data_IF_904864444950
#
_entry.id   IF_904864444950
#
_cell.length_a   1.000
_cell.length_b   1.000
_cell.length_c   1.000
_cell.angle_alpha   90.00
_cell.angle_beta   90.00
_cell.angle_gamma   90.00
#
_symmetry.space_group_name_H-M   'P 1'
#
loop_
_entity.id
_entity.type
_entity.pdbx_description
1 polymer ?
#
# COMPACT_ATOMS: atom_id res chain seq x y z
N UNK A 1 -17.52 -11.77 2.36
CA UNK A 1 -17.23 -12.79 1.28
C UNK A 1 -16.43 -13.82 1.22
N UNK A 2 -15.99 -14.20 2.62
CA UNK A 2 -15.77 -15.54 3.07
C UNK A 2 -17.02 -16.04 3.87
N UNK A 3 -17.66 -16.27 3.79
CA UNK A 3 -18.71 -17.35 4.55
C UNK A 3 -19.22 -18.29 3.30
N UNK A 4 -19.02 -19.48 3.21
CA UNK A 4 -19.25 -20.64 2.32
C UNK A 4 -18.35 -21.51 2.51
N UNK A 5 -18.67 -23.00 2.23
CA UNK A 5 -17.44 -24.22 2.11
C UNK A 5 -16.61 -23.95 1.28
N UNK A 6 -15.32 -24.51 2.14
CA UNK A 6 -13.94 -24.65 1.71
C UNK A 6 -13.76 -24.98 0.22
N UNK A 7 -14.58 -25.58 -0.32
CA UNK A 7 -14.32 -26.36 -1.53
C UNK A 7 -13.90 -25.64 -2.51
N UNK A 8 -14.50 -24.17 -2.86
CA UNK A 8 -14.27 -23.56 -3.42
C UNK A 8 -13.71 -21.89 -3.37
N UNK A 9 -13.34 -22.00 -2.57
CA UNK A 9 -12.33 -20.56 -1.64
C UNK A 9 -11.25 -20.53 -2.88
N UNK A 10 -10.50 -20.92 -2.68
CA UNK A 10 -9.15 -20.85 -3.94
C UNK A 10 -10.02 -20.44 -5.18
N UNK A 11 -10.93 -20.64 -5.50
CA UNK A 11 -11.61 -20.59 -6.80
C UNK A 11 -11.79 -19.09 -7.19
N UNK A 12 -12.36 -18.89 -5.63
CA UNK A 12 -13.23 -17.39 -5.37
C UNK A 12 -12.35 -16.61 -5.02
N UNK A 13 -11.48 -17.02 -4.51
CA UNK A 13 -9.88 -16.01 -4.14
C UNK A 13 -9.35 -15.45 -5.11
N UNK A 14 -8.90 -16.54 -6.48
CA UNK A 14 -8.39 -16.30 -7.69
C UNK A 14 -9.02 -15.40 -8.75
N UNK A 15 -10.26 -15.77 -8.62
CA UNK A 15 -11.51 -14.82 -9.54
C UNK A 15 -11.11 -13.84 -9.00
N UNK A 16 -11.79 -13.60 -8.10
CA UNK A 16 -11.39 -12.11 -7.20
C UNK A 16 -10.46 -11.05 -7.75
N UNK A 17 -9.01 -12.07 -7.32
CA UNK A 17 -7.86 -11.58 -8.03
C UNK A 17 -7.54 -11.23 -9.56
N UNK A 18 -8.06 -11.92 -10.11
CA UNK A 18 -8.36 -12.19 -11.58
C UNK A 18 -9.06 -10.59 -11.96
N UNK A 19 -10.01 -10.67 -11.27
CA UNK A 19 -11.07 -9.38 -11.73
C UNK A 19 -10.28 -7.71 -10.88
N UNK A 20 -9.84 -7.86 -9.74
CA UNK A 20 -8.95 -6.72 -9.19
C UNK A 20 -7.29 -6.27 -10.41
N UNK A 21 -7.26 -7.72 -10.57
CA UNK A 21 -6.11 -7.17 -11.46
C UNK A 21 -6.14 -6.72 -12.92
N UNK A 22 -7.64 -7.28 -12.71
CA UNK A 22 -7.88 -6.88 -14.86
C UNK A 22 -8.76 -5.26 -14.88
N UNK A 23 -9.58 -5.08 -13.17
CA UNK A 23 -10.44 -3.40 -13.30
C UNK A 23 -9.14 -2.48 -13.32
N UNK A 24 -9.49 -1.75 -14.61
CA UNK A 24 -8.67 -0.74 -15.18
C UNK A 24 -9.16 0.78 -13.95
N UNK A 25 -8.61 0.53 -12.87
CA UNK A 25 -8.66 1.36 -11.76
C UNK A 25 -7.53 3.01 -12.30
N UNK A 26 -8.40 3.71 -12.97
CA UNK A 26 -7.76 4.89 -13.19
C UNK A 26 -7.34 5.74 -12.22
N UNK A 27 -7.53 5.54 -10.98
CA UNK A 27 -6.80 6.09 -9.88
C UNK A 27 -7.32 5.50 -8.28
N UNK A 28 -5.81 4.89 -8.29
CA UNK A 28 -5.85 4.21 -6.95
C UNK A 28 -6.25 4.94 -5.85
N UNK A 29 -6.70 4.39 -4.55
CA UNK A 29 -6.97 5.08 -3.56
C UNK A 29 -5.36 5.32 -2.71
N UNK A 30 -4.75 4.74 -3.25
CA UNK A 30 -3.44 5.02 -2.56
C UNK A 30 -2.90 6.45 -3.78
N UNK A 31 -3.17 6.78 -4.77
CA UNK A 31 -2.66 7.92 -5.23
C UNK A 31 -3.15 9.17 -4.63
N UNK A 32 -4.38 8.93 -4.41
CA UNK A 32 -5.23 10.45 -3.83
C UNK A 32 -4.33 10.32 -2.41
N UNK A 33 -4.12 8.80 -1.85
CA UNK A 33 -3.50 9.41 -0.13
C UNK A 33 -2.08 9.90 -0.35
N UNK A 34 -1.45 9.45 -1.53
CA UNK A 34 -0.23 9.83 -1.53
C UNK A 34 -0.23 11.97 -1.61
N UNK A 35 -1.14 11.71 -3.05
CA UNK A 35 -1.27 13.84 -3.21
C UNK A 35 -1.53 14.18 -2.29
N UNK A 36 -2.80 13.82 -1.36
CA UNK A 36 -3.12 14.48 0.07
C UNK A 36 -1.77 14.81 1.14
N UNK A 37 -0.81 13.89 1.20
CA UNK A 37 0.39 13.59 1.98
C UNK A 37 1.61 14.85 1.57
N UNK A 38 1.60 15.20 -0.28
CA UNK A 38 2.39 16.29 -0.52
C UNK A 38 1.90 17.44 -0.34
N UNK A 39 1.14 17.45 -0.88
CA UNK A 39 -0.05 18.74 -1.26
C UNK A 39 -0.38 19.42 -2.13
N UNK A 40 0.54 18.59 -3.19
CA UNK A 40 -0.38 18.94 -4.64
C UNK A 40 -0.78 17.39 -5.56
N UNK A 41 -1.30 18.03 -6.34
CA UNK A 41 -1.89 16.69 -7.21
C UNK A 41 -0.74 16.12 -8.30
N UNK A 42 -0.85 14.68 -7.88
CA UNK A 42 0.16 13.78 -8.75
C UNK A 42 -0.89 13.47 -10.02
N UNK A 43 -0.59 13.77 -11.30
CA UNK A 43 -1.10 13.14 -12.50
C UNK A 43 -1.03 11.56 -13.06
N UNK A 44 -2.01 10.99 -13.50
CA UNK A 44 -1.43 9.71 -13.95
C UNK A 44 0.24 9.56 -14.34
N UNK A 45 0.36 10.41 -15.04
CA UNK A 45 2.16 10.39 -16.12
C UNK A 45 3.02 10.40 -15.23
N UNK A 46 2.85 11.19 -14.05
CA UNK A 46 3.82 11.85 -13.02
C UNK A 46 3.78 10.41 -11.90
N UNK A 47 2.48 9.64 -11.86
CA UNK A 47 2.56 8.27 -10.72
C UNK A 47 3.14 7.47 -11.58
N UNK A 48 2.82 6.58 -12.36
CA UNK A 48 3.36 5.84 -13.84
C UNK A 48 5.09 6.32 -13.69
N UNK A 49 5.35 7.17 -14.19
CA UNK A 49 7.01 7.61 -14.34
C UNK A 49 7.61 7.19 -12.54
N UNK A 50 7.27 7.51 -11.77
CA UNK A 50 7.49 7.68 -10.32
C UNK A 50 7.80 5.58 -10.04
N UNK A 51 6.72 5.09 -9.85
CA UNK A 51 6.29 3.81 -9.47
C UNK A 51 6.84 2.45 -10.49
N UNK A 52 6.16 2.80 -11.67
CA UNK A 52 6.22 1.58 -12.97
C UNK A 52 7.39 1.89 -13.61
N UNK A 53 8.32 2.83 -13.68
CA UNK A 53 9.37 3.02 -14.82
C UNK A 53 10.86 2.42 -13.33
N UNK A 54 10.91 2.98 -12.32
CA UNK A 54 11.71 2.18 -11.50
C UNK A 54 11.92 0.68 -10.97
N UNK A 55 10.52 0.17 -11.23
CA UNK A 55 10.14 -1.04 -10.98
C UNK A 55 10.93 -2.34 -12.04
N UNK A 56 10.76 -1.43 -13.45
CA UNK A 56 11.45 -2.55 -14.51
C UNK A 56 12.75 -2.36 -14.53
N UNK A 57 13.31 -1.42 -14.50
CA UNK A 57 14.79 -1.41 -14.27
C UNK A 57 15.97 -2.12 -13.37
N UNK A 58 15.28 -2.97 -12.15
CA UNK A 58 15.89 -3.71 -11.45
C UNK A 58 14.83 -5.17 -11.38
N UNK A 59 16.21 -6.26 -11.03
CA UNK A 59 16.21 -7.32 -11.21
C UNK A 59 15.31 -7.87 -9.31
N UNK A 60 15.95 -7.17 -8.52
CA UNK A 60 16.54 -7.48 -6.81
C UNK A 60 14.76 -7.21 -6.27
N UNK A 61 14.35 -8.25 -5.87
CA UNK A 61 13.30 -8.69 -5.37
C UNK A 61 12.97 -7.80 -3.95
N UNK A 62 14.21 -7.67 -3.23
CA UNK A 62 14.38 -6.89 -2.12
C UNK A 62 13.57 -5.44 -2.33
N UNK A 63 14.32 -4.94 -3.11
CA UNK A 63 14.16 -3.80 -3.91
C UNK A 63 12.50 -2.86 -4.03
N UNK A 64 12.00 -4.55 -5.07
CA UNK A 64 10.75 -4.41 -5.76
C UNK A 64 9.44 -4.35 -4.52
N UNK A 65 9.70 -5.43 -3.43
CA UNK A 65 9.13 -5.42 -2.12
C UNK A 65 9.29 -4.39 -1.12
N UNK A 66 10.45 -3.36 -1.06
CA UNK A 66 11.13 -2.05 -0.41
C UNK A 66 9.88 -1.14 -0.99
N UNK A 67 10.36 -1.28 -2.84
CA UNK A 67 9.01 0.00 -3.17
C UNK A 67 7.24 -0.39 -3.14
N UNK A 68 7.06 -1.69 -2.72
CA UNK A 68 5.65 -2.02 -2.74
C UNK A 68 5.08 -1.51 -1.53
N UNK A 69 5.99 -1.88 -0.61
CA UNK A 69 5.62 -1.79 0.83
C UNK A 69 5.65 0.16 1.16
N UNK A 70 6.15 0.71 0.60
CA UNK A 70 5.92 2.11 0.28
C UNK A 70 5.26 2.37 -0.50
N UNK A 71 5.03 2.34 -1.60
CA UNK A 71 3.58 2.71 -1.85
C UNK A 71 2.28 2.40 -1.64
N UNK A 72 2.07 1.05 -1.07
CA UNK A 72 1.17 1.03 0.45
C UNK A 72 1.30 1.37 1.41
N UNK A 73 2.39 1.81 1.83
CA UNK A 73 2.73 2.27 3.14
C UNK A 73 2.54 0.68 4.39
N UNK A 74 2.67 -0.23 3.97
CA UNK A 74 2.70 -1.25 4.64
C UNK A 74 4.10 -1.48 5.61
N UNK A 75 5.14 -0.83 5.46
CA UNK A 75 6.53 -0.76 6.18
C UNK A 75 6.68 0.81 6.48
N UNK A 76 5.40 1.07 7.60
CA UNK A 76 6.21 2.42 8.16
C UNK A 76 5.66 2.30 9.71
N UNK A 77 6.38 2.82 10.22
CA UNK A 77 6.23 2.63 11.75
C UNK A 77 4.84 3.34 12.08
N UNK A 78 4.18 3.56 13.26
CA UNK A 78 3.62 3.89 14.00
C UNK A 78 3.52 5.35 13.80
N UNK A 79 4.65 5.69 14.88
CA UNK A 79 5.12 6.94 15.07
C UNK A 79 5.81 7.51 13.61
N UNK A 80 5.86 7.07 12.62
CA UNK A 80 6.25 7.82 11.36
C UNK A 80 4.69 8.22 10.66
N UNK A 81 3.62 6.99 10.69
CA UNK A 81 2.36 7.36 9.94
C UNK A 81 1.61 8.89 10.95
N UNK A 82 1.92 8.42 12.18
CA UNK A 82 1.21 9.59 12.93
C UNK A 82 2.02 10.95 12.38
N UNK A 83 3.03 11.10 12.01
CA UNK A 83 3.43 11.77 11.27
C UNK A 83 2.88 12.76 9.94
N UNK A 84 2.54 11.70 9.21
CA UNK A 84 1.44 12.11 7.82
C UNK A 84 -0.49 12.18 8.57
N UNK A 85 -0.44 11.93 9.02
CA UNK A 85 -2.18 11.47 9.54
C UNK A 85 -2.27 12.38 11.05
N UNK A 86 -2.33 13.19 10.68
CA UNK A 86 -2.45 14.31 12.64
C UNK A 86 -3.59 13.57 13.17
N UNK A 87 -4.88 12.66 13.04
CA UNK A 87 -5.65 12.12 13.77
C UNK A 87 -4.70 10.33 14.34
N UNK A 88 -3.92 9.73 13.63
CA UNK A 88 -3.40 8.70 14.04
C UNK A 88 -2.38 8.84 15.08
N UNK A 89 -2.68 7.61 16.13
CA UNK A 89 -1.75 7.52 17.57
C UNK A 89 -0.56 6.94 17.09
N UNK A 90 0.62 7.84 17.97
CA UNK A 90 2.13 7.09 17.10
C UNK A 90 2.77 6.29 18.50
N UNK A 91 1.84 5.39 18.75
CA UNK A 91 1.98 4.32 19.91
C UNK A 91 2.18 2.94 19.29
N UNK A 92 3.30 2.16 19.67
CA UNK A 92 3.19 0.50 19.13
C UNK A 92 1.60 -0.03 18.67
N UNK A 93 1.38 -0.55 17.94
CA UNK A 93 0.13 -1.82 17.31
C UNK A 93 -0.12 -2.61 18.96
N UNK A 94 1.08 -3.22 18.62
CA UNK A 94 1.19 -4.05 19.66
C UNK A 94 0.67 -4.06 21.51
N UNK A 95 1.95 -3.01 22.07
CA UNK A 95 2.05 -2.79 23.19
C UNK A 95 1.14 -1.60 23.24
N UNK A 96 0.63 -0.92 22.85
CA UNK A 96 -0.13 0.66 23.01
C UNK A 96 0.18 1.87 24.14
N UNK A 97 1.80 1.43 24.60
CA UNK A 97 2.54 2.10 25.67
C UNK A 97 3.36 2.66 25.11
N UNK A 98 4.61 2.40 24.52
CA UNK A 98 5.91 3.26 23.75
C UNK A 98 5.59 3.43 22.39
N UNK A 99 6.06 4.73 21.99
CA UNK A 99 6.11 4.98 20.78
C UNK A 99 6.67 3.99 19.73
N UNK A 100 5.54 3.52 18.67
CA UNK A 100 5.55 2.68 17.55
C UNK A 100 7.01 3.11 16.46
N UNK A 101 8.30 2.87 16.76
CA UNK A 101 9.29 3.04 16.29
C UNK A 101 10.14 1.69 15.91
N UNK A 102 10.98 1.26 14.52
CA UNK A 102 11.31 0.36 14.18
C UNK A 102 12.28 -0.84 15.58
N UNK A 103 12.46 -0.01 16.24
CA UNK A 103 13.59 -0.15 17.46
C UNK A 103 12.48 -0.07 18.70
#
# INVERSE_FOLDING_TARGET
>A
ILIGSDKKNITKIYRYLLEVELEEEIVKGNMVAWAQNIGHNINLTQWENMWIRNYKLTKSVAYKENIYKMFYRWHLPPSRLAKMYPKMYPKCWRCKKETGTYY
#
